data_IF_335611497126
#
_entry.id   IF_335611497126
#
_cell.length_a   1.000
_cell.length_b   1.000
_cell.length_c   1.000
_cell.angle_alpha   90.00
_cell.angle_beta   90.00
_cell.angle_gamma   90.00
#
_symmetry.space_group_name_H-M   'P 1'
#
loop_
_entity.id
_entity.type
_entity.pdbx_description
1 polymer ?
#
# COMPACT_ATOMS: atom_id res chain seq x y z
N UNK A 1 38.99 53.23 -12.24
CA UNK A 1 38.59 53.07 -11.16
C UNK A 1 38.07 51.36 -10.52
N UNK A 2 39.35 50.72 -10.39
CA UNK A 2 39.15 49.13 -9.98
C UNK A 2 38.08 48.90 -8.03
N UNK A 3 37.26 48.63 -8.11
CA UNK A 3 37.10 48.12 -6.91
C UNK A 3 37.37 46.53 -6.51
N UNK A 4 38.23 46.71 -5.88
CA UNK A 4 38.69 45.11 -5.45
C UNK A 4 37.43 44.93 -3.89
N UNK A 5 36.35 43.60 -4.43
CA UNK A 5 35.57 43.56 -2.90
C UNK A 5 36.49 42.38 -2.23
N UNK A 6 36.74 42.76 -0.76
CA UNK A 6 37.15 41.67 0.14
C UNK A 6 36.30 40.99 0.85
N UNK A 7 36.62 39.72 0.54
CA UNK A 7 35.93 38.61 1.27
C UNK A 7 36.11 38.08 2.50
N UNK A 8 35.50 38.51 3.99
CA UNK A 8 35.77 37.86 4.64
C UNK A 8 35.37 36.97 5.62
N UNK A 9 36.24 35.81 5.03
CA UNK A 9 35.53 34.43 5.73
C UNK A 9 35.06 34.38 7.46
N UNK A 10 33.82 34.82 8.21
CA UNK A 10 33.87 34.21 9.46
C UNK A 10 34.12 32.97 9.87
N UNK A 11 34.87 32.17 10.66
CA UNK A 11 34.74 31.03 11.00
C UNK A 11 33.84 31.64 12.59
N UNK A 12 32.70 30.55 12.07
CA UNK A 12 32.28 29.76 13.15
C UNK A 12 32.49 28.76 14.05
N UNK A 13 32.70 29.13 15.44
CA UNK A 13 33.50 28.06 16.66
C UNK A 13 32.22 26.89 16.66
N UNK A 14 33.18 25.57 16.65
CA UNK A 14 32.11 24.29 16.95
C UNK A 14 32.27 24.49 18.68
N UNK A 15 30.94 24.53 19.11
CA UNK A 15 31.27 24.58 20.76
C UNK A 15 30.14 23.16 21.38
N UNK A 16 30.71 22.08 21.55
CA UNK A 16 30.54 20.81 22.65
C UNK A 16 28.80 20.57 22.65
N UNK A 17 29.58 18.94 22.25
CA UNK A 17 28.21 18.09 22.30
C UNK A 17 28.66 17.83 23.53
N UNK A 18 28.10 17.78 24.36
CA UNK A 18 28.14 17.49 25.87
C UNK A 18 26.19 16.44 26.61
N UNK A 19 26.12 15.27 25.43
CA UNK A 19 24.74 15.03 25.83
C UNK A 19 25.55 13.77 27.66
N UNK A 20 24.57 14.79 29.03
CA UNK A 20 24.65 13.86 30.22
C UNK A 20 23.66 12.45 29.48
N UNK A 21 23.94 11.36 29.80
CA UNK A 21 23.30 10.16 30.36
C UNK A 21 22.62 10.72 32.34
N UNK A 22 21.53 10.66 32.54
CA UNK A 22 20.79 10.52 33.71
C UNK A 22 20.05 10.07 33.36
N UNK A 23 19.90 8.68 33.61
CA UNK A 23 19.04 7.77 34.24
C UNK A 23 18.73 8.36 35.75
N UNK A 24 17.46 8.14 35.58
CA UNK A 24 16.83 8.28 37.12
C UNK A 24 15.71 7.43 37.31
N UNK A 25 15.57 6.21 37.70
CA UNK A 25 14.36 5.66 38.03
C UNK A 25 13.87 6.33 39.38
N UNK A 26 11.91 7.13 39.54
CA UNK A 26 11.40 7.19 40.88
C UNK A 26 10.47 6.51 40.32
N UNK A 27 9.82 5.13 41.26
CA UNK A 27 8.78 5.24 42.85
C UNK A 27 8.20 6.07 42.43
N UNK A 28 6.68 5.42 42.43
CA UNK A 28 5.44 5.73 42.69
C UNK A 28 4.40 4.83 42.84
N UNK A 29 4.85 4.24 44.36
CA UNK A 29 2.91 3.41 44.15
C UNK A 29 2.06 3.97 44.11
N UNK A 30 1.23 3.33 44.42
CA UNK A 30 -0.74 3.79 44.71
C UNK A 30 -1.41 3.61 43.66
N UNK A 31 -2.65 2.65 43.83
CA UNK A 31 -4.01 2.89 43.11
C UNK A 31 -4.59 1.79 42.37
N UNK A 32 -4.97 1.02 43.00
CA UNK A 32 -6.35 0.33 42.91
C UNK A 32 -7.30 0.80 42.37
N UNK A 33 -7.91 0.37 41.25
CA UNK A 33 -9.03 0.69 40.80
C UNK A 33 -9.62 -0.69 39.73
N UNK A 34 -10.84 -1.51 39.97
CA UNK A 34 -11.49 -2.28 39.42
C UNK A 34 -12.22 -2.18 37.86
N UNK A 35 -11.09 -1.87 36.83
CA UNK A 35 -11.93 -1.62 35.49
C UNK A 35 -12.66 -2.92 34.83
N UNK A 36 -14.22 -3.09 34.79
CA UNK A 36 -14.74 -4.17 34.34
C UNK A 36 -14.19 -5.18 33.10
N UNK A 37 -13.68 -5.74 32.82
CA UNK A 37 -13.70 -7.17 31.79
C UNK A 37 -14.65 -7.40 31.06
N UNK A 38 -14.58 -6.23 29.89
CA UNK A 38 -15.31 -6.17 28.89
C UNK A 38 -14.61 -7.79 28.00
N UNK A 39 -15.38 -8.57 27.69
CA UNK A 39 -15.05 -9.88 27.43
C UNK A 39 -15.41 -9.73 26.02
N UNK A 40 -14.28 -9.07 25.36
CA UNK A 40 -14.61 -8.67 23.39
C UNK A 40 -13.90 -10.22 23.02
N UNK A 41 -14.56 -11.29 22.58
CA UNK A 41 -14.40 -12.13 21.53
C UNK A 41 -12.85 -11.84 21.03
N UNK A 42 -12.33 -12.29 21.58
CA UNK A 42 -10.42 -12.73 20.85
C UNK A 42 -11.11 -12.83 19.01
N UNK A 43 -11.40 -12.36 18.16
CA UNK A 43 -11.02 -12.64 16.50
C UNK A 43 -9.71 -13.19 16.63
N UNK A 44 -9.08 -14.49 16.44
CA UNK A 44 -7.86 -14.74 16.70
C UNK A 44 -7.16 -14.15 15.20
N UNK A 45 -6.76 -13.12 15.11
CA UNK A 45 -5.99 -12.93 13.29
C UNK A 45 -4.71 -13.60 14.10
N UNK A 46 -4.78 -14.96 13.50
CA UNK A 46 -3.32 -15.45 13.67
C UNK A 46 -2.68 -14.97 12.85
N UNK A 47 -1.31 -13.74 13.60
CA UNK A 47 -0.81 -13.13 12.63
C UNK A 47 0.86 -14.33 12.62
N UNK A 48 0.35 -14.94 11.69
CA UNK A 48 1.07 -15.64 10.86
C UNK A 48 2.59 -14.82 10.53
N UNK A 49 3.62 -14.48 11.50
CA UNK A 49 4.57 -13.42 10.95
C UNK A 49 5.20 -14.40 9.73
N UNK A 50 4.97 -14.14 8.50
CA UNK A 50 5.71 -14.36 7.25
C UNK A 50 7.52 -14.31 7.41
N UNK A 51 8.34 -15.50 7.18
CA UNK A 51 9.60 -15.03 6.83
C UNK A 51 10.20 -13.90 5.69
N UNK A 52 10.37 -13.20 5.82
CA UNK A 52 11.08 -12.80 4.49
C UNK A 52 11.57 -13.79 3.88
N UNK A 53 11.22 -14.15 2.32
CA UNK A 53 12.11 -15.02 1.48
C UNK A 53 14.10 -14.82 1.57
N UNK A 54 14.25 -15.80 1.03
CA UNK A 54 15.43 -15.80 0.91
C UNK A 54 16.19 -15.34 -0.33
N UNK A 55 17.40 -14.63 -0.66
CA UNK A 55 17.61 -13.85 -1.41
C UNK A 55 17.74 -14.66 -3.13
N UNK A 56 17.59 -16.32 -2.27
CA UNK A 56 17.22 -17.22 -3.98
C UNK A 56 16.42 -17.23 -4.27
N UNK A 57 14.98 -17.57 -3.85
CA UNK A 57 13.95 -17.75 -3.60
C UNK A 57 12.95 -16.40 -4.26
N UNK A 58 13.58 -14.96 -3.87
CA UNK A 58 13.50 -13.85 -4.27
C UNK A 58 13.59 -13.88 -5.79
N UNK A 59 15.19 -14.16 -6.27
CA UNK A 59 15.26 -14.17 -7.62
C UNK A 59 14.28 -15.08 -8.32
N UNK A 60 14.06 -16.27 -7.88
CA UNK A 60 13.18 -17.50 -8.68
C UNK A 60 11.86 -16.78 -8.86
N UNK A 61 11.21 -15.81 -7.97
CA UNK A 61 9.94 -15.39 -7.61
C UNK A 61 9.87 -13.85 -8.68
N UNK A 62 11.18 -13.06 -8.64
CA UNK A 62 10.55 -11.66 -9.79
C UNK A 62 10.62 -11.94 -10.77
N UNK A 63 10.70 -13.14 -11.82
CA UNK A 63 10.33 -12.95 -13.32
C UNK A 63 8.50 -12.77 -13.59
N UNK A 64 8.40 -13.31 -12.31
CA UNK A 64 6.49 -13.71 -11.95
C UNK A 64 5.73 -12.33 -11.33
N UNK A 65 6.58 -11.27 -10.76
CA UNK A 65 5.98 -10.25 -10.50
C UNK A 65 5.36 -9.21 -11.42
N UNK A 66 4.31 -8.72 -10.83
CA UNK A 66 3.69 -7.97 -11.90
C UNK A 66 4.47 -6.60 -12.38
N UNK A 67 4.26 -6.37 -13.94
CA UNK A 67 5.03 -5.69 -14.31
C UNK A 67 4.74 -4.51 -13.39
N UNK A 68 3.55 -3.77 -13.17
CA UNK A 68 3.14 -2.36 -12.31
C UNK A 68 4.24 -2.06 -10.80
N UNK A 69 4.97 -3.38 -10.67
CA UNK A 69 5.37 -3.31 -9.10
C UNK A 69 6.63 -3.51 -10.11
N UNK A 70 7.43 -3.17 -11.15
CA UNK A 70 8.73 -3.07 -11.87
C UNK A 70 9.66 -1.78 -11.14
N UNK A 71 10.84 -1.62 -11.26
CA UNK A 71 11.57 -0.61 -10.71
C UNK A 71 12.04 0.61 -11.83
N UNK A 72 11.87 0.27 -13.27
CA UNK A 72 11.61 1.36 -13.98
C UNK A 72 11.06 2.29 -13.17
N UNK A 73 11.89 3.49 -13.37
CA UNK A 73 11.06 4.84 -13.02
C UNK A 73 9.87 5.95 -13.96
N UNK A 74 8.81 6.47 -13.73
CA UNK A 74 7.80 7.69 -14.44
C UNK A 74 9.26 8.58 -14.67
N UNK A 75 9.01 9.28 -15.75
CA UNK A 75 9.33 10.14 -16.53
C UNK A 75 8.51 11.54 -15.83
N UNK A 76 9.09 11.73 -14.97
CA UNK A 76 8.29 13.00 -13.85
C UNK A 76 9.62 13.55 -13.08
N UNK A 77 9.00 14.84 -12.11
CA UNK A 77 10.06 15.56 -11.27
C UNK A 77 10.19 14.69 -10.09
N UNK A 78 11.77 15.28 -9.40
CA UNK A 78 11.99 14.45 -8.04
C UNK A 78 11.01 14.05 -7.18
N UNK A 79 10.57 14.81 -7.00
CA UNK A 79 9.69 14.68 -5.38
C UNK A 79 8.25 13.11 -5.62
N UNK A 80 7.81 13.35 -7.01
CA UNK A 80 6.73 12.10 -7.35
C UNK A 80 7.39 10.88 -7.71
N UNK A 81 8.98 11.22 -8.44
CA UNK A 81 9.76 10.13 -8.43
C UNK A 81 10.37 9.12 -7.17
N UNK A 82 10.57 9.94 -6.13
CA UNK A 82 11.12 9.08 -4.66
C UNK A 82 9.89 8.76 -4.02
N UNK A 83 8.52 9.50 -4.17
CA UNK A 83 7.09 9.05 -3.70
C UNK A 83 6.93 7.68 -4.38
N UNK A 84 7.56 7.44 -5.54
CA UNK A 84 7.00 6.16 -6.65
C UNK A 84 8.34 4.86 -6.04
N UNK A 85 9.11 5.34 -6.06
CA UNK A 85 10.17 4.54 -5.83
C UNK A 85 10.32 3.75 -4.12
N UNK A 86 9.71 4.69 -3.17
CA UNK A 86 9.31 4.40 -1.70
C UNK A 86 7.96 3.23 -1.92
N UNK A 87 7.00 3.75 -2.84
CA UNK A 87 6.13 3.13 -2.74
C UNK A 87 6.33 1.52 -3.37
N UNK A 88 6.89 1.67 -4.11
CA UNK A 88 6.74 0.71 -5.29
C UNK A 88 7.74 -0.60 -4.45
N UNK A 89 8.88 0.04 -3.85
CA UNK A 89 9.61 -1.08 -2.78
C UNK A 89 8.84 -1.54 -1.97
N UNK A 90 8.15 -0.65 -1.18
CA UNK A 90 6.94 -1.54 -0.34
C UNK A 90 6.25 -2.50 -1.10
N UNK A 91 5.38 -1.96 -1.38
CA UNK A 91 4.83 -3.40 -2.98
C UNK A 91 4.92 -4.25 -3.38
N UNK A 92 6.46 -4.32 -4.11
CA UNK A 92 7.13 -4.98 -3.82
C UNK A 92 7.91 -5.77 -2.98
N UNK A 93 8.42 -5.67 -1.45
CA UNK A 93 8.51 -6.35 -0.89
C UNK A 93 6.83 -6.83 -0.19
N UNK A 94 5.84 -6.15 0.10
CA UNK A 94 4.50 -6.71 0.29
C UNK A 94 4.44 -7.98 -0.50
N UNK A 95 4.53 -8.28 -1.84
CA UNK A 95 4.58 -9.50 -2.94
C UNK A 95 5.29 -10.48 -2.59
N UNK A 96 6.66 -10.08 -2.91
CA UNK A 96 7.33 -11.39 -1.99
C UNK A 96 7.60 -11.68 -1.10
N UNK A 97 7.19 -10.77 0.10
CA UNK A 97 6.67 -11.54 1.36
C UNK A 97 5.13 -12.55 1.42
N UNK A 98 4.76 -12.43 0.61
CA UNK A 98 3.44 -13.21 0.32
C UNK A 98 4.11 -14.19 -1.04
N UNK A 99 5.06 -14.44 -1.36
CA UNK A 99 5.75 -15.35 -2.26
C UNK A 99 4.78 -14.78 -3.75
N UNK A 100 3.90 -13.73 -3.99
CA UNK A 100 3.13 -13.45 -5.01
C UNK A 100 2.16 -14.46 -4.77
N UNK A 101 1.55 -15.05 -4.21
CA UNK A 101 0.04 -15.85 -3.46
C UNK A 101 -1.18 -14.29 -3.33
N UNK A 102 -0.55 -13.44 -2.94
CA UNK A 102 -1.88 -12.59 -2.99
C UNK A 102 -1.72 -11.71 -4.35
N UNK A 103 -2.69 -11.21 -4.93
CA UNK A 103 -3.36 -10.47 -6.18
C UNK A 103 -2.26 -8.79 -6.28
N UNK A 104 -2.08 -8.26 -7.07
CA UNK A 104 -1.61 -7.40 -7.05
C UNK A 104 -2.62 -6.32 -6.37
N UNK A 105 -4.02 -6.55 -7.03
CA UNK A 105 -5.28 -5.62 -6.21
C UNK A 105 -5.00 -5.60 -4.72
N UNK A 106 -4.76 -6.74 -3.91
CA UNK A 106 -4.97 -7.05 -2.71
C UNK A 106 -4.09 -6.07 -1.48
N UNK A 107 -2.75 -6.13 -2.42
CA UNK A 107 -1.42 -5.65 -1.72
C UNK A 107 -1.25 -4.09 -1.96
N UNK A 108 -1.84 -3.68 -2.79
CA UNK A 108 -2.49 -2.32 -3.19
C UNK A 108 -3.44 -1.41 -2.00
N UNK A 109 -4.65 -2.37 -2.01
CA UNK A 109 -5.39 -2.05 -1.31
C UNK A 109 -5.08 -1.69 0.28
N UNK A 110 -4.12 -2.63 0.27
CA UNK A 110 -3.40 -2.85 2.11
C UNK A 110 -2.62 -1.67 2.08
N UNK A 111 -1.68 -1.31 1.14
CA UNK A 111 -0.88 -0.26 1.20
C UNK A 111 -1.49 1.18 1.35
N UNK A 112 -2.72 1.07 0.31
CA UNK A 112 -3.78 2.47 0.61
C UNK A 112 -4.25 2.54 2.07
N UNK A 113 -4.92 1.77 2.66
CA UNK A 113 -5.44 1.72 3.84
C UNK A 113 -4.22 1.91 5.03
N UNK A 114 -2.66 1.61 4.74
CA UNK A 114 -1.93 2.02 5.99
C UNK A 114 -1.66 3.16 5.57
N UNK A 115 -1.39 3.92 4.47
CA UNK A 115 -1.22 5.51 3.94
C UNK A 115 -2.07 6.40 4.13
N UNK A 116 -3.57 5.99 4.30
CA UNK A 116 -4.69 6.60 4.47
C UNK A 116 -4.63 6.63 6.26
N UNK A 117 -4.37 5.59 6.82
CA UNK A 117 -4.09 5.72 8.51
C UNK A 117 -3.19 6.84 8.59
N UNK A 118 -1.85 6.47 7.97
CA UNK A 118 -0.94 7.47 7.84
C UNK A 118 -1.44 8.98 8.01
N UNK A 119 -2.20 9.09 6.63
CA UNK A 119 -2.73 10.60 6.21
C UNK A 119 -3.06 11.02 7.88
N UNK A 120 -4.42 10.27 8.14
CA UNK A 120 -4.93 10.60 9.10
C UNK A 120 -4.62 10.89 10.71
N UNK A 121 -3.52 10.32 11.10
CA UNK A 121 -2.80 10.23 12.10
C UNK A 121 -1.71 11.50 12.13
N UNK A 122 -0.85 12.07 11.00
CA UNK A 122 0.13 12.56 10.47
C UNK A 122 -0.09 13.55 9.08
N UNK A 123 -1.19 14.51 8.90
CA UNK A 123 -1.70 15.22 7.47
C UNK A 123 -0.46 15.65 7.04
N UNK A 124 0.17 15.95 5.88
CA UNK A 124 0.93 16.63 5.16
C UNK A 124 0.37 17.96 5.42
N UNK A 125 1.49 18.97 5.54
CA UNK A 125 1.60 20.11 6.07
C UNK A 125 0.36 20.74 7.70
N UNK A 126 0.60 19.45 8.38
CA UNK A 126 -0.33 19.61 9.74
C UNK A 126 0.49 20.19 10.71
N UNK A 127 1.80 19.70 10.75
CA UNK A 127 2.71 20.09 11.69
C UNK A 127 3.12 21.30 12.03
N UNK A 128 2.39 21.93 12.56
CA UNK A 128 3.08 23.39 13.71
C UNK A 128 4.14 22.82 14.43
N UNK A 129 5.06 24.05 15.14
CA UNK A 129 5.59 23.55 16.45
C UNK A 129 7.39 22.74 16.10
N UNK A 130 7.84 22.59 16.76
CA UNK A 130 9.76 22.70 17.23
C UNK A 130 9.47 21.05 17.05
N UNK A 131 8.48 20.32 17.87
CA UNK A 131 8.28 18.95 17.61
C UNK A 131 7.92 18.04 17.41
N UNK A 132 8.25 18.12 16.14
CA UNK A 132 7.80 17.69 14.91
C UNK A 132 8.27 16.43 14.17
N UNK A 133 8.11 15.71 15.03
CA UNK A 133 8.64 13.89 14.57
C UNK A 133 7.78 13.31 13.66
N UNK A 134 7.80 12.91 12.52
CA UNK A 134 6.86 12.50 11.67
C UNK A 134 6.95 10.78 11.69
N UNK A 135 6.41 10.38 11.82
CA UNK A 135 6.64 8.72 11.69
C UNK A 135 5.69 8.12 10.65
N UNK A 136 6.16 7.51 9.39
CA UNK A 136 8.01 7.15 9.63
C UNK A 136 8.46 9.00 8.78
N UNK A 137 9.66 9.12 9.01
CA UNK A 137 10.27 10.17 8.71
C UNK A 137 10.55 10.45 7.16
N UNK A 138 9.66 11.33 6.78
CA UNK A 138 9.77 12.04 5.03
C UNK A 138 9.20 13.15 4.58
N UNK A 139 9.46 13.88 3.61
CA UNK A 139 9.02 14.90 3.17
C UNK A 139 7.70 15.27 3.25
N UNK A 140 7.27 16.55 3.40
CA UNK A 140 5.60 16.21 3.03
C UNK A 140 5.22 16.01 1.67
N UNK A 141 5.97 16.86 0.99
CA UNK A 141 5.28 16.71 -0.41
C UNK A 141 5.86 15.55 -1.10
N UNK A 142 6.56 14.24 -0.59
CA UNK A 142 7.06 13.23 -1.39
C UNK A 142 5.64 12.54 -0.55
N UNK A 143 5.22 12.13 0.98
CA UNK A 143 4.05 11.78 1.18
C UNK A 143 2.54 12.06 0.34
N UNK A 144 2.84 13.15 0.07
CA UNK A 144 1.03 13.79 -0.37
C UNK A 144 1.42 12.81 -2.25
N UNK A 145 2.53 13.11 -2.84
CA UNK A 145 2.33 12.01 -3.95
C UNK A 145 2.29 10.28 -3.59
N UNK A 146 3.13 9.88 -3.13
CA UNK A 146 2.88 8.67 -2.36
C UNK A 146 1.07 8.19 -2.23
N UNK A 147 0.27 9.25 -1.33
CA UNK A 147 -1.02 8.80 -1.58
C UNK A 147 -1.64 8.96 -2.45
N UNK A 148 -1.32 10.24 -3.85
CA UNK A 148 -1.25 10.37 -5.41
C UNK A 148 -1.06 8.89 -5.88
N UNK A 149 0.29 7.76 -6.16
CA UNK A 149 0.59 6.90 -6.27
C UNK A 149 -0.56 5.73 -6.32
N UNK A 150 -0.29 5.64 -5.07
CA UNK A 150 -1.44 4.59 -4.55
C UNK A 150 -2.71 4.42 -5.19
N UNK A 151 -2.99 5.85 -5.03
CA UNK A 151 -4.52 5.74 -6.12
C UNK A 151 -4.62 5.06 -7.70
N UNK A 152 -3.13 5.54 -8.23
CA UNK A 152 -2.88 4.94 -9.47
C UNK A 152 -2.94 3.70 -9.19
N UNK A 153 -1.88 2.76 -8.85
CA UNK A 153 -1.38 1.14 -8.22
C UNK A 153 -2.92 0.71 -8.31
N UNK A 154 -3.43 1.22 -7.07
CA UNK A 154 -4.76 0.63 -7.21
C UNK A 154 -5.86 0.35 -8.22
N UNK A 155 -5.61 1.14 -9.31
CA UNK A 155 -6.82 1.58 -10.56
C UNK A 155 -6.51 0.78 -11.55
N UNK A 156 -4.50 0.58 -11.66
CA UNK A 156 -4.08 -0.36 -12.98
C UNK A 156 -3.64 -1.74 -12.48
N UNK A 157 -3.34 -1.95 -11.20
CA UNK A 157 -3.83 -3.40 -10.82
C UNK A 157 -5.29 -4.02 -11.04
N UNK A 158 -6.37 -3.29 -10.47
CA UNK A 158 -7.98 -3.82 -10.89
C UNK A 158 -7.56 -3.53 -12.28
N UNK A 159 -7.68 -2.93 -13.54
CA UNK A 159 -7.63 -3.66 -14.93
C UNK A 159 -6.57 -4.52 -14.99
N UNK A 160 -5.54 -4.74 -14.11
CA UNK A 160 -4.71 -5.99 -14.71
C UNK A 160 -5.43 -7.24 -14.33
N UNK A 161 -6.63 -7.47 -13.67
CA UNK A 161 -7.69 -8.34 -13.23
C UNK A 161 -8.15 -8.99 -14.64
N UNK A 162 -7.33 -10.50 -14.81
CA UNK A 162 -7.95 -10.92 -16.09
C UNK A 162 -9.78 -10.97 -16.04
N UNK A 163 -10.78 -10.46 -15.52
CA UNK A 163 -11.92 -10.43 -15.54
C UNK A 163 -12.18 -10.32 -17.17
N UNK A 164 -12.86 -10.74 -18.00
CA UNK A 164 -13.01 -10.97 -19.59
C UNK A 164 -13.88 -9.41 -19.87
N UNK A 165 -12.43 -9.03 -20.50
CA UNK A 165 -11.94 -7.50 -20.57
C UNK A 165 -12.64 -7.65 -22.10
N UNK A 166 -13.79 -6.79 -22.67
CA UNK A 166 -14.38 -6.74 -23.95
C UNK A 166 -13.67 -6.15 -24.64
N UNK A 167 -13.92 -6.48 -25.87
CA UNK A 167 -12.49 -5.47 -27.12
C UNK A 167 -13.00 -3.87 -26.92
N UNK A 168 -13.90 -3.46 -26.25
CA UNK A 168 -14.19 -2.29 -26.04
C UNK A 168 -13.45 -1.53 -25.47
N UNK A 169 -13.56 -1.92 -24.09
CA UNK A 169 -12.25 -1.86 -22.82
C UNK A 169 -10.96 -1.43 -23.28
N UNK A 170 -10.54 -2.51 -24.39
CA UNK A 170 -8.79 -2.33 -24.95
C UNK A 170 -8.77 -1.49 -26.23
N UNK A 171 -9.94 -1.06 -26.22
CA UNK A 171 -9.78 0.37 -27.27
C UNK A 171 -9.91 1.52 -26.21
N UNK A 172 -10.82 1.69 -25.29
CA UNK A 172 -10.78 2.64 -24.24
C UNK A 172 -9.44 3.09 -23.94
N UNK A 173 -8.76 1.84 -23.18
CA UNK A 173 -7.42 1.81 -23.07
C UNK A 173 -6.52 3.02 -23.91
N UNK A 174 -6.61 3.21 -25.05
CA UNK A 174 -5.95 3.88 -25.82
C UNK A 174 -6.40 5.51 -26.01
N UNK A 175 -7.66 5.90 -25.79
CA UNK A 175 -8.06 7.19 -25.42
C UNK A 175 -7.97 8.15 -24.55
N UNK A 176 -7.21 7.28 -23.15
CA UNK A 176 -6.81 8.67 -21.83
C UNK A 176 -5.69 8.86 -22.16
N UNK A 177 -5.45 9.95 -21.39
CA UNK A 177 -4.45 10.45 -20.90
C UNK A 177 -3.42 10.15 -20.66
N UNK A 178 -2.38 9.88 -20.83
CA UNK A 178 -0.99 8.99 -21.06
C UNK A 178 -0.64 9.37 -19.43
N UNK A 179 -0.75 11.09 -18.96
CA UNK A 179 -0.63 10.81 -17.73
C UNK A 179 -2.11 10.59 -16.58
N UNK A 180 -2.09 9.58 -15.84
CA UNK A 180 -3.40 9.60 -14.54
C UNK A 180 -3.39 11.10 -13.86
N UNK A 181 -4.86 11.45 -14.32
CA UNK A 181 -5.24 13.04 -13.65
C UNK A 181 -5.11 12.80 -12.25
N UNK A 182 -5.51 11.73 -11.47
CA UNK A 182 -4.96 11.64 -9.99
C UNK A 182 -4.02 11.91 -9.47
N UNK A 183 -2.58 12.13 -10.69
CA UNK A 183 -1.21 12.32 -10.14
C UNK A 183 -1.04 13.72 -9.39
N UNK A 184 -1.91 14.61 -10.73
CA UNK A 184 -1.63 16.02 -10.43
C UNK A 184 -0.34 16.54 -11.18
N UNK A 185 0.35 15.64 -11.74
CA UNK A 185 1.57 15.82 -12.25
C UNK A 185 1.20 16.49 -13.71
N UNK A 186 1.92 17.91 -13.76
CA UNK A 186 1.72 18.59 -15.15
C UNK A 186 2.99 18.80 -16.05
N UNK A 187 2.28 17.91 -17.69
CA UNK A 187 3.57 17.52 -18.67
C UNK A 187 3.30 18.53 -19.37
N UNK A 188 4.09 19.78 -19.31
CA UNK A 188 4.09 20.19 -20.50
C UNK A 188 4.76 20.06 -22.30
N UNK A 189 5.77 19.55 -22.02
CA UNK A 189 6.88 18.66 -22.97
C UNK A 189 6.39 17.40 -23.46
N UNK A 190 6.06 17.59 -24.67
CA UNK A 190 5.42 15.96 -25.63
C UNK A 190 6.61 15.31 -26.01
N UNK A 191 7.24 14.96 -25.68
CA UNK A 191 8.33 14.32 -25.55
C UNK A 191 8.63 13.25 -24.11
N UNK A 192 8.39 14.02 -23.00
CA UNK A 192 7.55 13.52 -21.47
C UNK A 192 6.50 13.09 -21.87
N UNK A 193 5.80 13.11 -22.37
CA UNK A 193 4.34 12.30 -22.35
C UNK A 193 4.21 10.98 -23.41
N UNK A 194 5.54 11.13 -24.42
CA UNK A 194 5.94 9.75 -24.79
C UNK A 194 6.59 9.28 -24.03
N UNK A 195 7.65 9.75 -23.67
CA UNK A 195 8.17 8.45 -22.49
C UNK A 195 7.32 8.56 -21.55
N UNK A 196 6.30 8.45 -21.14
CA UNK A 196 5.14 8.07 -19.95
C UNK A 196 4.16 7.15 -20.35
N UNK A 197 4.18 7.01 -22.30
CA UNK A 197 3.27 6.28 -22.79
C UNK A 197 4.24 4.80 -22.50
N UNK A 198 5.57 5.14 -23.19
CA UNK A 198 6.50 3.85 -23.15
C UNK A 198 6.47 3.51 -21.54
N UNK A 199 6.40 4.34 -20.91
CA UNK A 199 6.86 3.59 -19.40
C UNK A 199 5.35 3.35 -18.66
N UNK A 200 4.34 3.65 -18.93
CA UNK A 200 3.07 3.20 -18.77
C UNK A 200 2.68 1.63 -19.60
N UNK A 201 3.18 1.78 -20.76
CA UNK A 201 3.11 0.44 -21.57
C UNK A 201 3.96 -0.72 -20.86
N UNK A 202 5.18 -0.34 -20.77
CA UNK A 202 5.81 -1.42 -19.24
C UNK A 202 5.27 -2.06 -18.49
N UNK A 203 4.88 -0.98 -17.54
CA UNK A 203 3.89 -1.35 -16.58
C UNK A 203 2.46 -2.04 -16.79
N UNK A 204 1.93 -1.92 -17.75
CA UNK A 204 0.96 -2.33 -18.45
C UNK A 204 0.89 -3.79 -18.45
N UNK A 205 2.15 -4.14 -18.96
CA UNK A 205 2.88 -5.56 -19.61
C UNK A 205 2.22 -6.95 -18.84
N UNK A 206 1.62 -8.06 -19.53
CA UNK A 206 0.90 -9.17 -18.96
C UNK A 206 1.90 -10.00 -18.30
N UNK A 207 1.73 -10.57 -17.23
CA UNK A 207 2.53 -10.98 -15.81
C UNK A 207 2.35 -12.64 -16.55
N UNK A 208 3.75 -13.03 -16.05
CA UNK A 208 4.14 -14.45 -16.39
C UNK A 208 3.16 -15.16 -15.33
N UNK A 209 2.38 -16.30 -15.62
CA UNK A 209 1.67 -17.10 -14.90
C UNK A 209 2.71 -17.54 -13.55
N UNK A 210 2.37 -17.86 -12.32
CA UNK A 210 3.63 -18.22 -11.94
C UNK A 210 2.95 -19.84 -11.59
N UNK A 211 4.47 -20.65 -11.59
CA UNK A 211 4.24 -21.97 -11.80
C UNK A 211 3.65 -22.41 -10.50
N UNK A 212 3.21 -23.76 -10.48
CA UNK A 212 2.35 -24.43 -8.82
C UNK A 212 3.43 -24.68 -8.29
N UNK A 213 4.62 -24.89 -8.68
CA UNK A 213 5.94 -25.59 -7.82
C UNK A 213 6.42 -24.55 -6.82
N UNK A 214 6.30 -23.47 -7.35
CA UNK A 214 6.62 -22.42 -6.25
C UNK A 214 6.03 -21.78 -5.10
N UNK A 215 4.62 -21.96 -6.08
CA UNK A 215 3.49 -21.75 -4.14
C UNK A 215 3.46 -22.51 -3.62
N UNK A 216 4.03 -24.16 -3.89
CA UNK A 216 4.12 -25.36 -2.84
C UNK A 216 5.36 -25.42 -1.71
N UNK A 217 6.25 -25.13 -2.33
CA UNK A 217 7.54 -24.79 -1.79
C UNK A 217 7.50 -24.32 0.04
N UNK A 218 7.01 -23.06 -0.14
CA UNK A 218 6.62 -22.25 1.03
C UNK A 218 5.99 -22.81 2.47
N UNK A 219 5.53 -24.00 1.97
CA UNK A 219 4.44 -24.69 3.35
C UNK A 219 4.95 -25.56 3.70
N UNK A 220 6.04 -26.40 2.97
CA UNK A 220 6.63 -27.62 3.28
C UNK A 220 8.02 -27.97 4.63
N UNK A 221 8.37 -27.10 5.10
CA UNK A 221 9.40 -26.92 6.08
C UNK A 221 9.29 -26.46 7.47
N UNK A 222 8.18 -26.78 8.20
CA UNK A 222 8.32 -27.00 8.80
C UNK A 222 7.11 -27.87 9.66
N UNK A 223 8.13 -29.22 9.32
CA UNK A 223 8.45 -30.27 10.05
C UNK A 223 8.72 -29.80 11.55
N UNK A 224 7.95 -29.86 12.09
CA UNK A 224 7.91 -29.89 13.88
C UNK A 224 8.61 -31.10 13.92
N UNK A 225 10.03 -31.64 14.47
CA UNK A 225 10.90 -32.78 14.99
C UNK A 225 9.75 -32.08 16.62
N UNK A 226 8.94 -33.51 16.82
CA UNK A 226 8.63 -33.56 18.32
C UNK A 226 9.58 -33.97 18.84
N UNK A 227 10.03 -33.45 20.09
CA UNK A 227 11.17 -33.62 21.17
C UNK A 227 10.17 -34.13 22.12
N UNK A 228 10.16 -35.25 22.55
CA UNK A 228 9.36 -36.19 23.09
C UNK A 228 10.36 -36.25 24.26
N UNK A 229 9.67 -35.35 25.22
CA UNK A 229 9.96 -36.06 26.71
C UNK A 229 8.74 -35.82 27.80
N UNK A 230 8.28 -37.03 28.10
CA UNK A 230 7.74 -37.47 29.30
C UNK A 230 7.26 -36.50 30.20
N UNK A 231 5.54 -36.95 30.18
CA UNK A 231 4.95 -36.42 31.27
C UNK A 231 3.64 -37.55 31.12
N UNK A 232 3.98 -38.38 31.98
CA UNK A 232 2.87 -39.27 31.99
C UNK A 232 1.54 -38.90 32.93
N UNK A 233 0.51 -39.40 33.07
CA UNK A 233 -0.75 -39.78 34.14
C UNK A 233 -1.30 -37.96 34.15
N UNK A 234 -2.23 -38.33 34.03
CA UNK A 234 -3.92 -38.73 34.94
C UNK A 234 -5.10 -38.45 34.33
N UNK A 235 -5.86 -39.65 34.23
CA UNK A 235 -7.64 -39.68 33.81
C UNK A 235 -8.01 -38.85 34.37
N UNK A 236 -9.19 -38.36 34.31
CA UNK A 236 -10.23 -38.55 35.17
C UNK A 236 -11.86 -38.27 33.68
N UNK A 237 -12.29 -39.53 34.02
CA UNK A 237 -13.95 -39.28 33.02
C UNK A 237 -14.48 -38.05 33.00
N UNK A 238 -15.21 -37.74 31.81
CA UNK A 238 -16.80 -37.71 31.91
C UNK A 238 -17.32 -38.34 30.64
N UNK A 239 -18.44 -39.09 30.36
CA UNK A 239 -19.34 -39.38 29.26
C UNK A 239 -20.43 -38.59 29.52
N UNK A 240 -20.75 -38.25 28.04
CA UNK A 240 -22.44 -38.20 27.68
C UNK A 240 -23.11 -36.89 27.15
N UNK A 241 -23.65 -36.31 26.11
CA UNK A 241 -24.31 -36.57 26.12
C UNK A 241 -25.09 -36.41 24.97
N UNK A 242 -26.01 -37.41 24.20
CA UNK A 242 -26.54 -36.75 22.61
C UNK A 242 -27.39 -35.75 22.93
N UNK A 243 -27.91 -35.39 21.68
CA UNK A 243 -28.95 -34.92 21.14
C UNK A 243 -28.52 -34.40 19.65
N UNK A 244 -29.42 -34.89 18.54
CA UNK A 244 -29.63 -34.74 17.05
C UNK A 244 -30.85 -33.44 17.09
N UNK A 245 -30.67 -32.99 15.24
CA UNK A 245 -31.64 -32.52 15.03
C UNK A 245 -31.53 -31.14 15.05
N UNK A 246 -32.11 -30.17 13.99
CA UNK A 246 -32.53 -30.03 12.76
C UNK A 246 -32.28 -28.69 11.96
N UNK A 247 -32.76 -28.81 10.77
CA UNK A 247 -33.28 -28.03 10.02
C UNK A 247 -32.51 -26.49 9.63
N UNK A 248 -31.98 -26.29 8.27
CA UNK A 248 -32.63 -26.27 7.14
C UNK A 248 -33.26 -24.65 6.94
N UNK A 249 -32.52 -23.67 6.87
CA UNK A 249 -33.33 -22.81 6.08
C UNK A 249 -32.66 -21.48 5.32
N UNK A 250 -32.97 -21.45 4.23
CA UNK A 250 -32.60 -20.95 2.73
C UNK A 250 -32.83 -19.50 3.04
N UNK A 251 -32.29 -18.67 2.79
CA UNK A 251 -32.01 -16.86 2.50
C UNK A 251 -32.11 -16.63 0.97
N UNK A 252 -33.33 -16.79 0.87
CA UNK A 252 -33.61 -15.79 -0.49
C UNK A 252 -33.28 -14.62 -0.95
N UNK A 253 -32.24 -14.21 -1.62
CA UNK A 253 -31.51 -12.68 -1.89
C UNK A 253 -32.58 -12.39 -3.02
N UNK A 254 -33.72 -11.54 -2.58
CA UNK A 254 -34.31 -10.30 -3.20
C UNK A 254 -33.41 -9.81 -4.28
N UNK A 255 -33.41 -10.15 -5.44
CA UNK A 255 -32.68 -8.63 -6.59
C UNK A 255 -33.84 -7.43 -6.65
N UNK A 256 -33.56 -6.58 -6.02
CA UNK A 256 -34.43 -5.55 -6.62
C UNK A 256 -33.55 -4.95 -7.48
N UNK A 257 -34.31 -5.14 -8.27
CA UNK A 257 -34.34 -4.67 -10.39
C UNK A 257 -34.60 -2.86 -10.07
N UNK A 258 -33.81 -2.66 -10.02
CA UNK A 258 -33.49 -0.88 -10.20
C UNK A 258 -33.70 0.01 -11.73
N UNK A 259 -35.38 0.17 -12.03
CA UNK A 259 -35.71 0.31 -13.21
C UNK A 259 -34.36 1.27 -14.01
N UNK A 260 -33.80 1.26 -14.91
CA UNK A 260 -32.89 2.21 -15.91
C UNK A 260 -33.63 3.74 -15.79
N UNK A 261 -33.27 4.41 -15.48
CA UNK A 261 -33.30 5.96 -15.76
C UNK A 261 -32.99 6.58 -16.82
N UNK A 262 -33.71 6.69 -17.94
CA UNK A 262 -33.37 7.19 -19.62
C UNK A 262 -32.92 8.20 -19.14
N UNK A 263 -31.97 8.95 -19.18
CA UNK A 263 -31.13 10.13 -19.29
C UNK A 263 -31.34 10.63 -20.31
N UNK A 264 -32.43 11.33 -20.62
CA UNK A 264 -32.35 12.15 -22.20
C UNK A 264 -31.64 13.19 -22.45
N UNK A 265 -30.99 12.85 -23.53
CA UNK A 265 -29.93 13.63 -24.15
C UNK A 265 -30.64 14.90 -24.77
N UNK A 266 -30.70 16.06 -24.10
CA UNK A 266 -30.81 17.37 -24.97
C UNK A 266 -30.25 19.19 -23.81
N UNK A 267 -29.07 18.86 -24.00
CA UNK A 267 -28.51 19.82 -23.19
C UNK A 267 -26.88 20.38 -23.37
N UNK A 268 -26.52 20.36 -24.99
CA UNK A 268 -25.25 20.60 -25.23
C UNK A 268 -25.16 21.78 -26.33
N UNK A 269 -26.35 22.61 -26.77
CA UNK A 269 -26.04 24.26 -27.39
C UNK A 269 -26.61 25.49 -26.65
N UNK A 270 -25.85 25.81 -25.65
CA UNK A 270 -25.78 27.32 -25.23
C UNK A 270 -24.40 28.12 -24.62
N UNK A 271 -23.24 27.78 -25.11
CA UNK A 271 -21.80 28.26 -24.19
C UNK A 271 -21.36 28.98 -25.97
N UNK A 272 -22.05 29.46 -26.47
CA UNK A 272 -20.65 30.27 -27.49
C UNK A 272 -21.66 31.33 -28.22
N UNK A 273 -21.58 33.03 -27.28
CA UNK A 273 -21.49 33.79 -27.51
C UNK A 273 -21.44 34.59 -26.22
N UNK A 274 -20.24 35.66 -26.17
CA UNK A 274 -20.29 37.21 -25.45
C UNK A 274 -18.77 37.52 -26.18
N UNK A 275 -19.55 38.27 -27.42
CA UNK A 275 -18.28 39.46 -27.64
C UNK A 275 -18.04 39.98 -26.92
N UNK A 276 -16.94 41.00 -26.80
CA UNK A 276 -16.24 42.32 -25.69
C UNK A 276 -15.47 43.15 -26.79
N UNK A 277 -16.47 44.11 -27.12
CA UNK A 277 -15.82 45.23 -27.68
C UNK A 277 -14.61 45.78 -27.35
#
# INVERSE_FOLDING_TARGET
MHQRAQLTMSLHHHKGDEWYDTSSSSSSEGGQSPAKKCKSADHEDSIVTLAKPRSEEEARLLPYMPALFGTDLPPCGLEPQVAYETLNARLRESWLKHRGRRSAVDICEDEKEALKKQDSQWPPFSLKGSNKERKPWRREMVFKFELQWIVYFVHEARKHTPELMTESEIMDRKKYSSVPKGLKIYIHKQYLLKMWDVWNEKKRAKVPALPEDLVNEGMSDQEDKPQNQDIEKLKADTEGKDRASDLSESSDISIIHRPSFEGSADDAHLWSQSNHD
#
